data_IF_691003000458
#
_entry.id   IF_691003000458
#
_cell.length_a   1.000
_cell.length_b   1.000
_cell.length_c   1.000
_cell.angle_alpha   90.00
_cell.angle_beta   90.00
_cell.angle_gamma   90.00
#
_symmetry.space_group_name_H-M   'P 1'
#
loop_
_entity.id
_entity.type
_entity.pdbx_description
1 polymer ?
#
# COMPACT_ATOMS: atom_id res chain seq x y z
N UNK A 1 7.36 -1.12 -14.51
CA UNK A 1 6.43 -1.68 -13.29
C UNK A 1 7.79 -2.32 -12.36
N UNK A 2 7.49 -2.43 -10.92
CA UNK A 2 8.36 -3.24 -10.22
C UNK A 2 7.25 -4.58 -10.67
N UNK A 3 9.26 -5.70 -10.58
CA UNK A 3 8.59 -6.92 -10.64
C UNK A 3 9.01 -7.44 -9.22
N UNK A 4 7.87 -8.68 -8.94
CA UNK A 4 8.22 -9.19 -7.42
C UNK A 4 8.39 -10.69 -7.84
N UNK A 5 9.51 -11.45 -7.41
CA UNK A 5 9.12 -12.91 -7.28
C UNK A 5 8.01 -13.62 -6.13
N UNK A 6 7.61 -14.86 -6.30
CA UNK A 6 6.50 -15.23 -6.16
C UNK A 6 6.75 -15.42 -4.29
N UNK A 7 7.65 -15.05 -3.55
CA UNK A 7 7.35 -14.75 -2.74
C UNK A 7 7.32 -13.43 -1.97
N UNK A 8 7.97 -12.50 -2.79
CA UNK A 8 7.99 -11.52 -2.43
C UNK A 8 6.83 -10.61 -2.39
N UNK A 9 6.01 -11.10 -4.03
CA UNK A 9 4.39 -10.93 -3.53
C UNK A 9 3.63 -11.15 -3.06
N UNK A 10 3.50 -12.86 -2.21
CA UNK A 10 3.36 -13.31 -0.95
C UNK A 10 3.18 -12.48 0.42
N UNK A 11 4.78 -12.23 0.04
CA UNK A 11 5.16 -11.30 1.77
C UNK A 11 4.84 -9.92 1.68
N UNK A 12 4.29 -9.15 0.68
CA UNK A 12 3.79 -7.83 0.48
C UNK A 12 2.23 -8.26 1.03
N UNK A 13 1.89 -9.01 -0.19
CA UNK A 13 0.49 -9.22 0.51
C UNK A 13 -0.04 -9.51 2.15
N UNK A 14 0.65 -10.77 2.31
CA UNK A 14 0.53 -10.97 3.93
C UNK A 14 1.03 -9.86 4.52
N UNK A 15 1.73 -9.02 4.31
CA UNK A 15 1.76 -7.84 5.26
C UNK A 15 1.02 -6.78 5.27
N UNK A 16 0.93 -6.65 3.98
CA UNK A 16 -0.54 -5.39 3.83
C UNK A 16 -1.64 -5.88 4.23
N UNK A 17 -2.58 -7.37 4.59
CA UNK A 17 -3.39 -7.62 5.08
C UNK A 17 -3.25 -7.66 6.38
N UNK A 18 -2.12 -7.87 7.11
CA UNK A 18 -1.86 -7.81 8.72
C UNK A 18 -1.73 -6.46 8.95
N UNK A 19 -1.05 -5.78 8.50
CA UNK A 19 -0.69 -4.50 8.91
C UNK A 19 -0.78 -3.14 8.46
N UNK A 20 -1.52 -3.39 6.91
CA UNK A 20 -2.29 -2.16 6.57
C UNK A 20 -3.34 -1.73 6.60
N UNK A 21 -3.55 -0.22 6.79
CA UNK A 21 -4.38 0.34 6.40
C UNK A 21 -4.88 0.86 5.51
N UNK A 22 -6.04 0.54 4.82
CA UNK A 22 -6.56 1.07 3.39
C UNK A 22 -8.26 2.31 3.25
N UNK A 23 -7.85 3.33 2.76
CA UNK A 23 -8.16 4.45 2.72
C UNK A 23 -7.84 5.72 2.16
N UNK A 24 -7.38 6.81 3.04
CA UNK A 24 -7.11 7.77 1.54
C UNK A 24 -7.92 9.32 2.72
N UNK A 25 -7.23 10.67 2.08
CA UNK A 25 -6.91 11.75 2.61
C UNK A 25 -8.34 12.78 2.17
N UNK A 26 -9.49 12.05 1.62
CA UNK A 26 -10.27 12.71 0.32
C UNK A 26 -10.09 13.09 -0.45
N UNK A 27 -9.02 13.24 -0.90
CA UNK A 27 -8.41 13.58 -2.62
C UNK A 27 -8.49 12.58 -3.51
N UNK A 28 -7.10 11.20 -2.53
CA UNK A 28 -6.59 10.21 -3.10
C UNK A 28 -6.47 9.10 -2.31
N UNK A 29 -6.65 8.26 -3.11
CA UNK A 29 -6.56 6.36 -2.18
C UNK A 29 -5.10 6.71 -1.44
N UNK A 30 -4.72 6.26 -0.71
CA UNK A 30 -3.78 5.77 0.37
C UNK A 30 -3.53 4.16 1.18
N UNK A 31 -2.57 3.56 1.38
CA UNK A 31 -2.73 2.62 1.86
C UNK A 31 -1.26 2.74 2.94
N UNK A 32 -1.23 2.63 4.26
CA UNK A 32 -0.24 3.08 4.51
C UNK A 32 0.08 1.56 6.04
N UNK A 33 1.11 1.63 5.97
CA UNK A 33 1.60 0.63 6.83
C UNK A 33 2.10 1.28 8.17
N UNK A 34 2.17 0.60 9.48
CA UNK A 34 2.89 1.34 10.43
C UNK A 34 3.43 0.32 11.67
N UNK A 35 4.62 0.06 11.80
CA UNK A 35 5.02 -0.84 12.59
C UNK A 35 6.34 -0.37 13.54
N UNK A 36 6.85 -0.71 14.36
CA UNK A 36 7.62 -0.25 15.46
C UNK A 36 8.85 -0.37 14.49
N UNK A 37 9.99 0.70 15.19
CA UNK A 37 11.48 0.81 14.08
C UNK A 37 12.52 -0.69 14.05
N UNK A 38 12.15 -1.48 14.71
CA UNK A 38 12.83 -2.56 14.95
C UNK A 38 12.50 -3.32 13.63
N UNK A 39 11.87 -2.93 12.86
CA UNK A 39 11.02 -3.22 11.44
C UNK A 39 11.76 -2.55 10.08
N UNK A 40 12.73 -2.02 10.95
CA UNK A 40 13.65 -0.81 9.73
C UNK A 40 13.53 -1.66 8.80
N UNK A 41 14.75 -2.92 8.74
CA UNK A 41 14.96 -3.96 7.34
C UNK A 41 13.63 -3.68 6.56
N UNK A 42 12.80 -4.25 6.77
CA UNK A 42 11.73 -4.59 6.14
C UNK A 42 11.08 -3.21 5.54
N UNK A 43 11.02 -2.26 5.85
CA UNK A 43 10.62 -0.33 6.01
C UNK A 43 11.95 -0.35 4.39
N UNK A 44 13.16 -0.70 5.06
CA UNK A 44 14.24 -0.50 3.66
C UNK A 44 13.86 -1.37 2.47
N UNK A 45 13.28 -2.39 2.46
CA UNK A 45 12.90 -3.30 1.43
C UNK A 45 11.28 -2.70 0.67
N UNK A 46 10.71 -2.45 1.37
CA UNK A 46 9.06 -1.49 0.71
C UNK A 46 9.98 -0.28 0.18
N UNK A 47 11.18 0.46 0.51
CA UNK A 47 11.16 1.52 -0.45
C UNK A 47 12.48 1.48 -1.51
N UNK A 48 12.79 0.14 -1.45
CA UNK A 48 13.73 -0.55 -2.20
C UNK A 48 12.87 -0.92 -4.03
N UNK A 49 11.76 -1.69 -3.21
CA UNK A 49 10.78 -2.39 -4.02
C UNK A 49 9.60 -1.05 -4.74
N UNK A 50 9.49 -0.15 -3.89
CA UNK A 50 8.34 0.79 -4.09
C UNK A 50 8.98 2.72 -3.89
N UNK A 51 9.89 2.65 -4.49
CA UNK A 51 10.91 3.85 -4.25
C UNK A 51 9.90 5.09 -4.79
N UNK A 52 9.10 5.22 -5.48
CA UNK A 52 8.27 6.19 -5.15
C UNK A 52 7.12 6.26 -4.02
N UNK A 53 7.20 5.31 -3.14
CA UNK A 53 6.28 5.68 -2.17
C UNK A 53 6.78 6.15 -1.13
N UNK A 54 6.22 6.53 0.14
CA UNK A 54 6.87 7.66 1.11
C UNK A 54 7.04 6.63 2.60
N UNK A 55 8.59 6.94 3.14
CA UNK A 55 8.76 6.34 4.59
C UNK A 55 8.78 7.28 5.53
N UNK A 56 8.05 7.86 6.22
CA UNK A 56 8.26 8.47 7.27
C UNK A 56 8.74 8.22 8.85
N UNK A 57 9.13 9.17 9.43
CA UNK A 57 9.49 8.80 11.06
C UNK A 57 10.96 8.75 10.79
N UNK A 58 11.85 7.96 12.24
CA UNK A 58 10.97 7.57 12.87
C UNK A 58 10.05 8.45 13.99
N UNK A 59 9.48 8.07 14.51
CA UNK A 59 8.35 9.15 15.44
C UNK A 59 8.55 8.45 16.26
N UNK A 60 8.44 9.62 17.65
CA UNK A 60 8.56 8.94 19.11
C UNK A 60 7.16 10.07 19.83
N UNK A 61 6.59 8.95 20.05
CA UNK A 61 4.54 9.72 20.56
C UNK A 61 4.15 8.30 21.95
N UNK A 62 4.37 8.97 22.63
CA UNK A 62 3.32 7.59 24.02
C UNK A 62 4.46 6.49 23.97
N UNK A 63 5.59 6.71 24.65
CA UNK A 63 6.57 5.76 24.34
C UNK A 63 6.59 4.75 23.36
N UNK A 64 6.11 4.73 22.38
CA UNK A 64 6.21 4.37 20.69
C UNK A 64 6.83 4.79 20.16
N UNK A 65 7.99 3.99 19.39
CA UNK A 65 8.81 4.34 18.01
C UNK A 65 8.36 3.79 16.99
N UNK A 66 8.06 4.01 15.69
CA UNK A 66 7.50 3.97 14.92
C UNK A 66 8.03 4.57 13.25
N UNK A 67 7.90 3.59 12.27
CA UNK A 67 8.21 3.89 10.95
C UNK A 67 6.79 3.68 10.54
N UNK A 68 6.45 4.75 9.57
CA UNK A 68 5.15 4.79 8.65
C UNK A 68 5.37 5.06 7.19
N UNK A 69 5.69 3.62 5.96
CA UNK A 69 5.02 3.37 5.27
C UNK A 69 3.70 3.89 3.90
N UNK A 70 3.81 4.71 3.28
CA UNK A 70 2.84 4.98 2.84
C UNK A 70 2.91 5.29 0.96
N UNK A 71 2.20 4.55 0.61
CA UNK A 71 1.54 4.15 -1.41
C UNK A 71 0.34 5.26 -0.92
N UNK A 72 0.58 6.67 -2.19
CA UNK A 72 -0.92 7.30 -1.86
C UNK A 72 -0.85 7.79 -3.53
N UNK A 73 -1.61 7.51 -4.25
CA UNK A 73 -2.24 8.48 -5.48
C UNK A 73 -1.42 7.68 -6.23
N UNK A 74 -0.79 8.73 -7.56
CA UNK A 74 0.34 7.67 -8.88
C UNK A 74 0.89 6.75 -8.10
N UNK A 75 1.75 6.30 -7.11
CA UNK A 75 2.57 5.19 -6.36
C UNK A 75 1.82 4.23 -5.73
N UNK A 76 0.35 4.44 -5.31
CA UNK A 76 -0.41 3.39 -5.04
C UNK A 76 -0.96 2.54 -6.49
N UNK A 77 -1.79 3.17 -7.37
CA UNK A 77 -1.83 2.83 -8.35
C UNK A 77 -1.17 2.57 -9.05
N UNK A 78 -0.28 2.56 -9.64
CA UNK A 78 0.82 2.13 -10.62
C UNK A 78 1.85 1.09 -9.94
N UNK A 79 2.05 0.96 -8.83
CA UNK A 79 3.19 0.09 -8.61
C UNK A 79 2.41 -0.69 -7.37
N UNK A 80 1.71 -0.07 -6.71
CA UNK A 80 0.72 -0.98 -5.27
C UNK A 80 -0.15 -1.70 -5.74
N UNK A 81 -1.21 -1.04 -5.84
CA UNK A 81 -2.46 -2.02 -6.59
C UNK A 81 -2.33 -3.23 -7.22
N UNK A 82 -1.61 -3.30 -8.44
CA UNK A 82 -1.34 -4.68 -9.45
C UNK A 82 -1.41 -5.77 -8.48
N UNK A 83 -0.18 -5.27 -7.26
CA UNK A 83 0.04 -6.74 -6.33
C UNK A 83 -1.36 -7.23 -5.66
N UNK A 84 -2.09 -6.06 -5.56
CA UNK A 84 -3.27 -6.30 -4.48
C UNK A 84 -4.65 -6.97 -4.96
N UNK A 85 -4.87 -6.36 -5.91
CA UNK A 85 -5.99 -6.76 -6.54
C UNK A 85 -5.96 -8.27 -7.22
N UNK A 86 -7.16 -8.81 -6.88
CA UNK A 86 -7.32 -10.11 -6.77
C UNK A 86 -6.91 -11.23 -5.69
N UNK A 87 -5.71 -10.59 -4.92
CA UNK A 87 -4.75 -11.25 -3.81
C UNK A 87 -5.50 -10.60 -2.61
N UNK A 88 -6.29 -9.66 -2.45
CA UNK A 88 -6.68 -9.52 -1.10
C UNK A 88 -8.57 -9.80 -1.20
N UNK A 89 -8.93 -11.07 -0.47
CA UNK A 89 -10.28 -11.26 -0.52
C UNK A 89 -10.55 -11.95 0.47
N UNK A 90 -11.96 -11.88 0.30
CA UNK A 90 -12.75 -12.58 1.52
C UNK A 90 -12.21 -13.90 2.46
N UNK A 91 -11.55 -14.69 1.40
CA UNK A 91 -11.54 -16.15 1.65
C UNK A 91 -10.25 -16.36 2.68
N UNK A 92 -9.26 -15.25 2.59
CA UNK A 92 -7.94 -14.91 3.40
C UNK A 92 -8.62 -14.14 4.97
N UNK A 93 -8.81 -13.22 4.56
CA UNK A 93 -9.37 -11.80 5.29
C UNK A 93 -10.59 -11.00 5.16
N UNK A 94 -11.61 -11.36 5.44
CA UNK A 94 -12.99 -10.15 5.18
C UNK A 94 -12.76 -8.93 5.44
N UNK A 95 -12.00 -8.71 6.87
CA UNK A 95 -12.17 -7.46 7.37
C UNK A 95 -11.18 -6.51 6.39
N UNK A 96 -10.20 -7.21 6.09
CA UNK A 96 -8.77 -6.38 5.14
C UNK A 96 -9.76 -6.16 3.59
N UNK A 97 -10.70 -7.31 3.50
CA UNK A 97 -10.95 -7.35 1.87
C UNK A 97 -12.13 -6.35 2.17
N UNK A 98 -12.72 -6.13 2.90
CA UNK A 98 -14.05 -5.22 3.27
C UNK A 98 -13.40 -3.53 3.05
N UNK A 99 -12.30 -3.56 3.97
CA UNK A 99 -11.63 -2.25 3.95
C UNK A 99 -10.85 -1.76 2.51
N UNK A 100 -10.29 -2.86 1.91
CA UNK A 100 -9.27 -2.80 0.51
C UNK A 100 -10.85 -2.17 -0.48
N UNK A 101 -11.91 -3.12 -0.79
CA UNK A 101 -13.02 -2.66 -1.01
C UNK A 101 -13.20 -1.45 -1.24
N UNK A 102 -13.95 -1.18 -0.05
CA UNK A 102 -14.55 0.23 0.27
C UNK A 102 -13.41 1.50 -0.19
N UNK A 103 -12.63 1.26 -0.22
CA UNK A 103 -11.41 2.48 -0.32
C UNK A 103 -11.13 2.35 -1.95
N UNK A 104 -11.30 1.10 -2.78
CA UNK A 104 -10.95 0.95 -4.37
C UNK A 104 -12.58 2.12 -4.98
N UNK A 105 -13.54 1.79 -4.18
CA UNK A 105 -15.01 2.02 -4.49
C UNK A 105 -15.24 3.64 -3.92
N UNK A 106 -14.57 3.93 -3.03
CA UNK A 106 -14.21 5.08 -2.72
C UNK A 106 -13.51 6.03 -3.27
N UNK A 107 -12.90 5.66 -4.02
CA UNK A 107 -11.44 6.75 -4.59
C UNK A 107 -12.00 5.61 -6.33
N UNK A 108 -12.53 5.30 -6.89
CA UNK A 108 -12.40 4.34 -8.38
C UNK A 108 -12.32 5.76 -9.27
N UNK A 109 -13.01 6.88 -9.28
CA UNK A 109 -13.08 7.95 -10.44
C UNK A 109 -11.59 8.46 -10.39
N UNK A 110 -10.31 8.68 -9.20
CA UNK A 110 -9.50 8.91 -9.12
C UNK A 110 -8.64 7.78 -9.84
N UNK A 111 -8.56 6.36 -9.54
CA UNK A 111 -7.81 5.24 -9.66
C UNK A 111 -8.09 5.59 -11.47
N UNK A 112 -9.42 5.31 -12.06
CA UNK A 112 -9.37 4.94 -13.35
C UNK A 112 -8.96 6.09 -14.56
N UNK A 113 -8.78 7.71 -13.64
CA UNK A 113 -8.13 8.76 -14.24
C UNK A 113 -6.94 8.63 -14.64
N UNK A 114 -6.39 8.19 -12.96
CA UNK A 114 -4.66 7.65 -12.79
C UNK A 114 -4.20 6.72 -13.80
N UNK A 115 -5.17 5.48 -14.19
CA UNK A 115 -5.04 4.42 -15.29
C UNK A 115 -4.92 4.97 -16.69
N UNK A 116 -5.77 5.70 -16.84
CA UNK A 116 -5.80 6.76 -18.23
C UNK A 116 -4.82 7.16 -18.74
N UNK A 117 -4.37 8.42 -17.59
CA UNK A 117 -3.21 9.11 -18.21
C UNK A 117 -1.97 8.26 -17.80
N UNK A 118 -1.54 7.19 -16.97
CA UNK A 118 -0.52 6.30 -17.09
C UNK A 118 -0.01 5.38 -18.44
N UNK A 119 -2.01 5.02 -19.18
CA UNK A 119 -1.30 4.40 -20.28
C UNK A 119 -1.18 5.03 -21.58
N UNK A 120 -1.95 6.72 -21.38
CA UNK A 120 -1.45 7.57 -22.57
C UNK A 120 -0.10 7.67 -22.35
N UNK A 121 0.70 7.80 -21.02
CA UNK A 121 2.52 8.00 -21.37
C UNK A 121 3.04 7.11 -21.64
N UNK A 122 2.53 5.63 -21.72
CA UNK A 122 3.57 4.53 -22.20
C UNK A 122 3.20 4.48 -23.70
#
# INVERSE_FOLDING_TARGET
MTELSEFEHGLLVGLLIGEASFGGDGKQPQVTVRMHVRHEALFAWLMERFPETRLYGPYHHGGRSYYQWMARGTPLVRDVLPFLEGAVHRGVDGYAAERFEAMLSRYAGYIARERARLDALG
#
